data_IF_238718337521
#
_entry.id   IF_238718337521
#
_cell.length_a   1.000
_cell.length_b   1.000
_cell.length_c   1.000
_cell.angle_alpha   90.00
_cell.angle_beta   90.00
_cell.angle_gamma   90.00
#
_symmetry.space_group_name_H-M   'P 1'
#
loop_
_entity.id
_entity.type
_entity.pdbx_description
1 polymer ?
#
# COMPACT_ATOMS: atom_id res chain seq x y z
N UNK A 1 18.85 -42.50 -52.69
CA UNK A 1 19.45 -41.90 -51.14
C UNK A 1 18.56 -40.54 -50.69
N UNK A 2 17.28 -40.51 -50.54
CA UNK A 2 16.58 -39.25 -49.96
C UNK A 2 17.47 -38.73 -48.39
N UNK A 3 17.81 -37.48 -48.98
CA UNK A 3 19.01 -36.41 -48.03
C UNK A 3 17.69 -36.39 -47.08
N UNK A 4 17.82 -36.62 -45.94
CA UNK A 4 16.80 -36.22 -44.52
C UNK A 4 17.65 -34.57 -44.26
N UNK A 5 17.16 -33.66 -44.91
CA UNK A 5 17.59 -32.61 -43.98
C UNK A 5 16.56 -32.59 -42.36
N UNK A 6 17.77 -32.79 -41.27
CA UNK A 6 17.18 -32.41 -39.89
C UNK A 6 17.24 -31.21 -40.17
N UNK A 7 16.21 -30.48 -40.19
CA UNK A 7 15.67 -29.20 -39.79
C UNK A 7 15.85 -28.59 -38.41
N UNK A 8 16.60 -27.84 -38.03
CA UNK A 8 16.71 -27.33 -36.25
C UNK A 8 14.89 -28.02 -35.71
N UNK A 9 14.95 -27.99 -34.86
CA UNK A 9 13.65 -27.93 -34.33
C UNK A 9 13.21 -26.68 -33.74
N UNK A 10 12.58 -25.75 -34.53
CA UNK A 10 12.04 -24.80 -33.30
C UNK A 10 10.46 -25.28 -33.24
N UNK A 11 10.19 -24.70 -32.03
CA UNK A 11 8.92 -24.95 -31.11
C UNK A 11 7.88 -23.63 -31.34
N UNK A 12 6.78 -23.22 -31.13
CA UNK A 12 6.15 -22.27 -31.05
C UNK A 12 5.24 -22.05 -29.82
N UNK A 13 5.08 -20.80 -29.39
CA UNK A 13 4.71 -20.81 -28.27
C UNK A 13 3.62 -19.38 -28.10
N UNK A 14 2.64 -19.51 -27.32
CA UNK A 14 1.51 -18.51 -27.08
C UNK A 14 2.11 -17.60 -25.41
N UNK A 15 2.50 -16.56 -25.83
CA UNK A 15 2.33 -15.91 -24.90
C UNK A 15 1.82 -14.95 -24.22
N UNK A 16 0.42 -15.36 -23.60
CA UNK A 16 -0.59 -14.29 -22.94
C UNK A 16 -0.29 -13.53 -21.67
N UNK A 17 0.13 -12.18 -22.17
CA UNK A 17 0.33 -10.46 -21.43
C UNK A 17 -0.94 -10.15 -21.75
N UNK A 18 -0.35 -8.68 -21.72
CA UNK A 18 -1.69 -7.74 -22.39
C UNK A 18 -2.32 -8.04 -23.07
N UNK A 19 -1.59 -8.57 -24.34
CA UNK A 19 -2.29 -9.15 -25.55
C UNK A 19 -2.01 -10.58 -25.93
N UNK A 20 -2.15 -11.27 -26.68
CA UNK A 20 -1.64 -12.75 -27.42
C UNK A 20 -0.47 -12.52 -27.76
N UNK A 21 0.78 -13.27 -28.00
CA UNK A 21 1.92 -13.11 -28.83
C UNK A 21 2.37 -14.27 -29.04
N UNK A 22 2.67 -14.77 -30.18
CA UNK A 22 3.36 -15.85 -31.06
C UNK A 22 5.15 -15.41 -30.67
N UNK A 23 5.74 -16.53 -30.57
CA UNK A 23 7.03 -16.82 -30.41
C UNK A 23 7.68 -17.89 -30.59
N UNK A 24 8.78 -17.81 -31.80
CA UNK A 24 9.12 -19.01 -32.29
C UNK A 24 10.69 -19.33 -31.22
N UNK A 25 10.94 -20.33 -30.65
CA UNK A 25 11.71 -20.48 -29.93
C UNK A 25 12.40 -21.87 -30.25
N UNK A 26 14.10 -21.77 -29.90
CA UNK A 26 14.48 -23.23 -29.85
C UNK A 26 14.58 -24.20 -28.79
N UNK A 27 14.05 -23.89 -27.87
CA UNK A 27 13.86 -24.82 -26.83
C UNK A 27 15.19 -24.49 -25.96
N UNK A 28 16.37 -24.22 -26.37
CA UNK A 28 17.58 -23.86 -25.53
C UNK A 28 17.76 -22.73 -24.95
N UNK A 29 16.96 -21.88 -24.92
CA UNK A 29 17.08 -20.64 -24.42
C UNK A 29 16.10 -20.77 -23.07
N UNK A 30 16.79 -19.63 -22.43
CA UNK A 30 16.17 -19.42 -21.06
C UNK A 30 14.93 -18.75 -20.87
N UNK A 31 14.44 -18.56 -19.90
CA UNK A 31 12.89 -17.90 -19.43
C UNK A 31 13.47 -16.78 -19.49
N UNK A 32 15.05 -16.27 -18.81
CA UNK A 32 15.21 -14.40 -19.10
C UNK A 32 15.08 -14.19 -20.85
N UNK A 33 15.46 -14.65 -21.83
CA UNK A 33 15.34 -14.79 -22.77
C UNK A 33 14.23 -14.48 -23.13
N UNK A 34 12.91 -15.13 -23.01
CA UNK A 34 11.64 -15.24 -23.00
C UNK A 34 11.18 -13.53 -22.61
N UNK A 35 11.67 -13.20 -21.57
CA UNK A 35 11.47 -11.60 -20.34
C UNK A 35 11.96 -10.89 -21.10
N UNK A 36 13.21 -11.04 -21.85
CA UNK A 36 13.78 -9.58 -22.56
C UNK A 36 12.78 -9.75 -23.98
N UNK A 37 12.17 -11.43 -24.48
CA UNK A 37 11.29 -10.39 -26.08
C UNK A 37 9.96 -10.47 -25.59
N UNK A 38 9.13 -10.32 -24.10
CA UNK A 38 8.14 -9.67 -24.11
C UNK A 38 8.35 -8.14 -23.42
N UNK A 39 9.54 -7.89 -22.86
CA UNK A 39 10.19 -6.71 -22.68
C UNK A 39 9.81 -5.84 -24.00
N UNK A 40 10.24 -6.35 -24.91
CA UNK A 40 10.60 -5.65 -26.34
C UNK A 40 9.25 -5.24 -27.27
N UNK A 41 7.67 -6.41 -26.45
CA UNK A 41 7.27 -6.35 -27.39
C UNK A 41 5.90 -5.90 -26.43
N UNK A 42 6.02 -5.92 -25.32
CA UNK A 42 4.49 -5.15 -24.25
C UNK A 42 5.15 -4.24 -23.63
N UNK A 43 6.72 -3.70 -23.47
CA UNK A 43 7.27 -2.43 -22.19
C UNK A 43 7.39 -3.00 -21.09
N UNK A 44 7.13 -4.07 -20.54
CA UNK A 44 7.23 -4.83 -19.25
C UNK A 44 8.71 -4.77 -18.83
N UNK A 45 8.69 -4.23 -18.01
CA UNK A 45 10.45 -4.65 -17.49
C UNK A 45 10.95 -5.96 -17.31
N UNK A 46 11.87 -6.95 -17.45
CA UNK A 46 11.89 -8.08 -17.30
C UNK A 46 11.35 -9.10 -15.92
N UNK A 47 12.14 -7.75 -14.36
CA UNK A 47 12.01 -7.82 -13.33
C UNK A 47 10.88 -7.76 -12.79
N UNK A 48 9.50 -6.94 -13.30
CA UNK A 48 8.04 -6.81 -12.99
C UNK A 48 7.57 -8.25 -13.69
N UNK A 49 8.17 -8.98 -14.67
CA UNK A 49 7.36 -10.22 -15.37
C UNK A 49 7.64 -11.64 -14.37
N UNK A 50 6.64 -12.24 -14.43
CA UNK A 50 6.83 -13.62 -13.80
C UNK A 50 5.95 -14.43 -14.99
N UNK A 51 6.50 -15.44 -15.30
CA UNK A 51 6.41 -16.58 -16.38
C UNK A 51 5.68 -17.52 -15.49
N UNK A 52 4.58 -17.85 -16.25
CA UNK A 52 3.73 -19.40 -15.51
C UNK A 52 3.65 -20.38 -16.61
N UNK A 53 3.54 -21.36 -16.41
CA UNK A 53 3.04 -22.77 -16.87
C UNK A 53 1.99 -23.41 -16.12
N UNK A 54 0.78 -23.27 -16.36
CA UNK A 54 -0.66 -24.13 -16.00
C UNK A 54 -0.36 -23.32 -14.34
N UNK A 55 -0.37 -21.85 -13.73
CA UNK A 55 0.00 -21.32 -12.79
C UNK A 55 1.32 -21.87 -11.92
N UNK A 56 2.24 -21.95 -12.51
CA UNK A 56 3.50 -22.09 -11.82
C UNK A 56 4.46 -21.37 -12.31
N UNK A 57 4.88 -20.64 -11.19
CA UNK A 57 6.52 -19.47 -11.94
C UNK A 57 7.57 -20.64 -12.02
N UNK A 58 7.95 -20.02 -13.36
CA UNK A 58 9.34 -20.45 -14.19
C UNK A 58 10.34 -19.48 -13.51
N UNK A 59 11.46 -20.48 -12.91
CA UNK A 59 13.01 -19.24 -12.67
C UNK A 59 13.84 -18.91 -13.97
N UNK A 60 14.32 -18.28 -13.91
CA UNK A 60 14.95 -17.29 -14.93
C UNK A 60 15.90 -17.94 -15.24
N UNK A 61 16.86 -18.62 -14.78
CA UNK A 61 17.79 -19.82 -15.04
C UNK A 61 17.19 -20.88 -15.89
N UNK A 62 15.81 -21.45 -16.07
CA UNK A 62 15.02 -22.53 -16.33
C UNK A 62 15.34 -22.38 -17.89
N UNK A 63 15.26 -23.57 -18.44
CA UNK A 63 15.79 -23.81 -19.85
C UNK A 63 14.30 -24.45 -20.31
N UNK A 64 13.94 -23.65 -21.33
CA UNK A 64 12.32 -24.09 -21.67
C UNK A 64 12.25 -25.25 -21.73
N UNK A 65 12.95 -26.03 -22.82
CA UNK A 65 13.03 -27.71 -23.07
C UNK A 65 12.68 -28.06 -21.64
N UNK A 66 13.33 -28.03 -20.97
CA UNK A 66 13.51 -28.46 -19.60
C UNK A 66 12.41 -28.24 -18.74
N UNK A 67 11.86 -27.42 -18.65
CA UNK A 67 10.47 -26.92 -18.28
C UNK A 67 9.13 -27.46 -18.20
N UNK A 68 8.91 -28.42 -18.95
CA UNK A 68 7.95 -29.33 -19.53
C UNK A 68 7.13 -28.20 -20.74
N UNK A 69 7.19 -27.73 -21.08
CA UNK A 69 6.98 -26.29 -22.29
C UNK A 69 6.72 -27.48 -23.36
N UNK A 70 5.94 -27.93 -24.29
CA UNK A 70 5.53 -28.20 -25.74
C UNK A 70 5.68 -27.41 -26.26
N UNK A 71 5.44 -27.68 -27.97
CA UNK A 71 5.32 -27.11 -29.13
C UNK A 71 3.70 -26.87 -28.81
N UNK A 72 3.52 -25.47 -29.41
CA UNK A 72 2.07 -24.24 -28.51
C UNK A 72 1.45 -24.66 -27.70
N UNK A 73 2.56 -24.71 -26.49
CA UNK A 73 2.47 -24.20 -25.19
C UNK A 73 1.84 -23.25 -24.60
N UNK A 74 0.88 -22.42 -24.19
CA UNK A 74 0.77 -21.22 -23.64
C UNK A 74 1.38 -20.59 -21.95
N UNK A 75 2.05 -19.62 -22.23
CA UNK A 75 3.19 -19.24 -20.76
C UNK A 75 2.10 -17.90 -20.47
N UNK A 76 1.88 -17.95 -19.53
CA UNK A 76 0.88 -16.95 -18.70
C UNK A 76 1.80 -15.64 -18.12
N UNK A 77 1.88 -14.60 -18.80
CA UNK A 77 2.20 -13.33 -17.83
C UNK A 77 2.06 -12.57 -17.06
N UNK A 78 2.79 -12.85 -15.94
CA UNK A 78 2.25 -11.98 -14.50
C UNK A 78 2.46 -10.79 -14.30
N UNK A 79 2.42 -9.47 -14.19
CA UNK A 79 3.35 -8.62 -13.75
C UNK A 79 3.12 -8.81 -12.06
N UNK A 80 4.07 -8.16 -11.49
CA UNK A 80 4.76 -8.05 -10.02
C UNK A 80 3.96 -6.44 -9.53
N UNK A 81 3.00 -6.35 -8.96
CA UNK A 81 2.62 -5.32 -8.53
C UNK A 81 3.28 -4.92 -7.34
N UNK A 82 4.48 -3.86 -8.08
CA UNK A 82 4.93 -3.29 -6.97
C UNK A 82 3.89 -2.21 -5.70
N UNK A 83 3.58 -2.13 -4.81
CA UNK A 83 2.84 -1.44 -3.96
C UNK A 83 1.80 -0.63 -4.06
N UNK A 84 0.62 -1.01 -4.17
CA UNK A 84 -0.58 -0.45 -4.47
C UNK A 84 -0.97 1.30 -3.46
N UNK A 85 -1.15 2.22 -4.23
CA UNK A 85 -1.22 3.48 -3.18
C UNK A 85 -1.78 2.63 -1.86
N UNK A 86 -1.36 2.96 -0.40
CA UNK A 86 -2.23 3.01 0.87
C UNK A 86 -3.05 3.78 1.43
N UNK A 87 -4.33 3.26 1.22
CA UNK A 87 -5.39 4.34 1.13
C UNK A 87 -5.41 4.89 2.34
N UNK A 88 -4.94 6.19 2.52
CA UNK A 88 -4.83 6.68 4.16
C UNK A 88 -3.66 7.61 4.02
N UNK A 89 -3.41 9.17 3.69
CA UNK A 89 -2.48 9.89 3.28
C UNK A 89 -1.99 10.65 4.85
N UNK A 90 -0.84 10.82 5.28
CA UNK A 90 -0.79 11.10 6.68
C UNK A 90 -0.72 13.19 6.56
N UNK A 91 -0.81 13.43 5.12
CA UNK A 91 -1.34 15.25 4.44
C UNK A 91 -1.73 15.55 5.33
N UNK A 92 -3.22 15.27 6.10
CA UNK A 92 -3.61 15.73 6.83
C UNK A 92 -3.27 15.98 8.66
N UNK A 93 -1.90 15.45 9.20
CA UNK A 93 -1.45 15.24 10.37
C UNK A 93 -1.27 16.70 11.01
N UNK A 94 -1.75 16.86 12.11
CA UNK A 94 -1.57 18.53 12.69
C UNK A 94 -2.09 20.21 11.75
N UNK A 95 -2.77 19.37 10.65
CA UNK A 95 -3.54 20.29 10.76
C UNK A 95 -4.44 21.34 11.00
N UNK A 96 -5.09 21.41 11.99
CA UNK A 96 -5.83 22.16 13.07
C UNK A 96 -5.35 22.99 13.55
N UNK A 97 -3.89 22.09 14.50
CA UNK A 97 -2.72 22.71 16.06
C UNK A 97 -2.39 23.77 14.92
N UNK A 98 -1.91 23.78 13.76
CA UNK A 98 -1.26 25.17 12.80
C UNK A 98 -1.87 26.18 12.92
N UNK A 99 -3.39 26.24 12.79
CA UNK A 99 -3.70 26.65 12.36
C UNK A 99 -4.46 27.50 12.87
N UNK A 100 -4.62 27.27 14.22
CA UNK A 100 -5.35 27.66 15.84
C UNK A 100 -4.37 28.87 15.92
N UNK A 101 -4.95 30.00 16.32
CA UNK A 101 -3.70 30.98 16.98
C UNK A 101 -3.44 30.85 18.44
N UNK A 102 -2.11 30.59 18.25
CA UNK A 102 -1.48 30.71 20.04
C UNK A 102 -1.71 31.89 21.00
N UNK A 103 -2.91 31.87 21.33
CA UNK A 103 -3.38 32.43 22.34
C UNK A 103 -2.60 31.98 23.91
N UNK A 104 -1.75 32.97 23.96
CA UNK A 104 -0.69 33.08 25.34
C UNK A 104 -1.42 33.07 26.46
N UNK A 105 -1.13 32.07 27.68
CA UNK A 105 -1.69 32.09 29.01
C UNK A 105 -1.22 33.69 29.44
N UNK A 106 -2.36 33.90 29.97
CA UNK A 106 -2.93 35.71 30.89
C UNK A 106 -1.95 34.70 32.40
N UNK A 107 -1.30 35.98 32.63
CA UNK A 107 -1.17 35.34 34.37
C UNK A 107 -2.18 35.74 35.11
N UNK A 108 -2.54 34.93 35.83
CA UNK A 108 -3.39 34.62 37.14
C UNK A 108 -2.82 34.52 38.62
N UNK A 109 -3.66 35.51 39.35
CA UNK A 109 -3.17 34.92 40.63
C UNK A 109 -3.25 33.57 41.11
N UNK A 110 -1.89 33.06 41.67
CA UNK A 110 -2.11 31.87 42.32
C UNK A 110 -2.82 31.28 42.93
N UNK A 111 -3.60 30.38 42.85
CA UNK A 111 -4.88 29.81 43.22
C UNK A 111 -4.16 29.35 44.83
N UNK A 112 -4.85 28.69 46.06
CA UNK A 112 -4.29 28.56 47.30
C UNK A 112 -4.78 27.00 47.14
N UNK A 113 -3.75 26.55 48.01
CA UNK A 113 -3.57 24.68 47.78
C UNK A 113 -4.17 24.31 49.25
N UNK A 114 -4.26 22.82 49.11
CA UNK A 114 -4.46 21.99 50.66
C UNK A 114 -6.12 23.45 51.65
N UNK A 115 -5.28 22.51 52.94
CA UNK A 115 -6.64 23.40 53.69
C UNK A 115 -7.25 24.67 53.45
N UNK A 116 -6.81 25.19 53.10
CA UNK A 116 -6.61 26.96 52.58
C UNK A 116 -7.70 26.70 51.67
N UNK A 117 -7.46 26.03 50.45
CA UNK A 117 -8.29 25.82 49.19
C UNK A 117 -9.96 25.06 50.11
N UNK A 118 -9.37 24.32 50.48
CA UNK A 118 -10.97 23.49 51.13
C UNK A 118 -11.88 24.18 52.41
N UNK A 119 -11.35 25.14 52.72
CA UNK A 119 -12.08 26.20 53.75
C UNK A 119 -12.88 27.27 52.97
N UNK A 120 -12.07 27.68 51.47
CA UNK A 120 -12.77 28.65 50.56
C UNK A 120 -13.82 28.36 49.84
N UNK A 121 -13.43 26.89 49.64
CA UNK A 121 -14.52 26.13 48.68
C UNK A 121 -15.72 25.92 49.65
N UNK A 122 -15.66 25.84 51.38
CA UNK A 122 -16.85 25.14 51.78
C UNK A 122 -17.72 26.33 52.11
N UNK A 123 -16.90 27.68 51.66
CA UNK A 123 -17.76 28.93 52.37
C UNK A 123 -18.20 29.34 51.27
N UNK A 124 -17.86 29.39 50.25
CA UNK A 124 -18.19 29.56 48.48
C UNK A 124 -19.92 28.85 48.49
N UNK A 125 -19.44 27.16 49.10
CA UNK A 125 -20.90 26.50 48.73
C UNK A 125 -21.75 26.40 49.35
N UNK A 126 -21.09 26.77 51.01
CA UNK A 126 -22.75 26.61 52.01
C UNK A 126 -22.76 27.92 53.21
N UNK A 127 -22.05 28.44 52.99
CA UNK A 127 -21.67 29.69 53.89
C UNK A 127 -22.63 31.09 53.28
N UNK A 128 -21.69 31.22 52.14
CA UNK A 128 -21.86 32.34 51.75
C UNK A 128 -23.00 32.25 50.42
N UNK A 129 -23.58 31.03 50.23
CA UNK A 129 -24.96 31.07 49.03
C UNK A 129 -26.36 31.73 49.53
N UNK A 130 -26.86 32.17 48.68
CA UNK A 130 -27.80 32.80 49.29
C UNK A 130 -29.21 32.06 48.70
N UNK A 131 -30.12 30.82 49.16
CA UNK A 131 -31.09 30.46 48.21
C UNK A 131 -32.28 31.58 47.62
N UNK A 132 -32.20 31.31 46.50
CA UNK A 132 -32.86 32.15 45.92
C UNK A 132 -33.94 31.72 45.07
N UNK A 133 -35.23 31.94 45.26
CA UNK A 133 -36.01 31.65 44.11
C UNK A 133 -36.38 31.15 42.91
N UNK A 134 -36.52 29.84 42.28
CA UNK A 134 -35.61 29.39 41.16
C UNK A 134 -34.51 28.38 40.80
N UNK A 135 -34.17 28.19 40.03
CA UNK A 135 -33.42 27.34 39.03
C UNK A 135 -32.12 27.57 39.24
N UNK A 136 -31.43 26.57 40.27
CA UNK A 136 -29.78 26.99 41.09
C UNK A 136 -28.86 27.28 39.93
N UNK A 137 -28.37 28.21 39.80
CA UNK A 137 -27.35 28.63 39.28
C UNK A 137 -25.86 28.18 39.43
N UNK A 138 -25.40 27.51 38.60
CA UNK A 138 -24.02 26.23 37.80
C UNK A 138 -22.74 27.09 38.68
N UNK A 139 -21.47 26.74 38.88
CA UNK A 139 -20.72 27.37 39.44
C UNK A 139 -19.74 28.12 38.20
N UNK A 140 -20.09 27.82 36.49
CA UNK A 140 -19.35 28.33 35.93
C UNK A 140 -19.71 28.77 34.78
N UNK A 141 -21.65 29.15 35.30
CA UNK A 141 -22.50 29.64 34.67
C UNK A 141 -21.71 30.99 34.15
N UNK A 142 -21.80 31.25 32.94
CA UNK A 142 -21.71 32.72 31.67
C UNK A 142 -22.56 33.27 32.03
N UNK A 143 -22.76 33.97 32.97
CA UNK A 143 -24.21 35.06 32.78
C UNK A 143 -24.40 35.71 31.58
#
# INVERSE_FOLDING_TARGET
MLIVLCAGGTMQLFINAQKLHTLEVTGQETVAHLKAHIESLEGLVPEDQVLLLGGTPLEDDAVIGQCGVTDLATLEVAARMLGGKVHGSLARAGKVRGQTPKVAKQEKKKKKTGRAKRRMQYNRRFVNIVPGFGKKKGPNANS
#
